data_IF_442959319082
#
_entry.id   IF_442959319082
#
_cell.length_a   1.000
_cell.length_b   1.000
_cell.length_c   1.000
_cell.angle_alpha   90.00
_cell.angle_beta   90.00
_cell.angle_gamma   90.00
#
_symmetry.space_group_name_H-M   'P 1'
#
loop_
_entity.id
_entity.type
_entity.pdbx_description
1 polymer ?
#
# COMPACT_ATOMS: atom_id res chain seq x y z
N UNK A 1 14.99 32.19 -11.72
CA UNK A 1 13.66 31.48 -11.23
C UNK A 1 14.25 30.27 -10.99
N UNK A 2 14.17 29.27 -9.77
CA UNK A 2 14.90 27.85 -9.45
C UNK A 2 13.73 26.98 -9.29
N UNK A 3 14.12 25.97 -10.41
CA UNK A 3 13.24 25.04 -10.12
C UNK A 3 12.57 23.97 -9.33
N UNK A 4 13.91 24.11 -7.99
CA UNK A 4 13.26 23.60 -6.71
C UNK A 4 12.61 24.63 -6.08
N UNK A 5 12.10 25.26 -6.34
CA UNK A 5 11.15 26.76 -5.21
C UNK A 5 9.85 26.29 -5.86
N UNK A 6 9.66 26.29 -7.09
CA UNK A 6 8.86 26.20 -7.79
C UNK A 6 7.87 24.65 -7.69
N UNK A 7 8.51 23.86 -7.50
CA UNK A 7 8.37 22.20 -6.91
C UNK A 7 7.73 22.05 -5.49
N UNK A 8 8.76 22.99 -4.64
CA UNK A 8 8.24 22.77 -3.40
C UNK A 8 6.78 23.65 -3.06
N UNK A 9 6.40 24.87 -3.94
CA UNK A 9 5.37 25.67 -4.14
C UNK A 9 4.44 25.05 -4.27
N UNK A 10 4.60 24.01 -5.50
CA UNK A 10 3.19 23.10 -5.78
C UNK A 10 2.66 22.22 -4.97
N UNK A 11 4.18 21.47 -4.40
CA UNK A 11 3.52 20.22 -3.30
C UNK A 11 3.12 21.13 -2.04
N UNK A 12 3.73 22.18 -1.44
CA UNK A 12 2.79 22.79 -0.26
C UNK A 12 1.68 22.98 -0.59
N UNK A 13 0.98 23.57 -1.74
CA UNK A 13 -0.45 23.92 -1.87
C UNK A 13 -1.05 22.36 -2.85
N UNK A 14 -0.60 22.08 -2.97
CA UNK A 14 -1.10 20.43 -2.90
C UNK A 14 -1.67 19.92 -1.50
N UNK A 15 -0.40 19.65 -0.99
CA UNK A 15 -0.64 18.94 0.54
C UNK A 15 -1.61 20.11 1.68
N UNK A 16 -2.55 21.56 1.21
CA UNK A 16 -3.19 22.27 2.15
C UNK A 16 -4.23 22.18 1.42
N UNK A 17 -4.36 21.88 0.05
CA UNK A 17 -6.05 21.31 -0.49
C UNK A 17 -6.19 20.07 -0.12
N UNK A 18 -5.17 19.01 0.40
CA UNK A 18 -5.41 17.73 0.88
C UNK A 18 -5.95 17.78 2.21
N UNK A 19 -5.30 18.59 3.13
CA UNK A 19 -5.44 18.80 4.03
C UNK A 19 -7.27 19.49 4.06
N UNK A 20 -7.24 20.53 3.40
CA UNK A 20 -8.48 21.15 3.39
C UNK A 20 -9.58 20.21 2.85
N UNK A 21 -9.55 19.64 1.77
CA UNK A 21 -10.70 18.61 1.69
C UNK A 21 -10.85 17.40 2.33
N UNK A 22 -10.24 17.28 3.37
CA UNK A 22 -9.92 16.16 4.49
C UNK A 22 -10.68 16.65 5.83
N UNK A 23 -10.32 18.03 6.40
CA UNK A 23 -10.83 18.56 7.74
C UNK A 23 -12.08 19.35 7.36
N UNK A 24 -12.37 19.50 6.01
CA UNK A 24 -13.41 20.57 6.27
C UNK A 24 -14.50 20.14 5.13
N UNK A 25 -16.01 20.49 4.80
CA UNK A 25 -17.03 20.24 4.45
C UNK A 25 -17.33 21.44 3.58
N UNK A 26 -17.55 21.26 2.07
CA UNK A 26 -17.79 22.50 1.45
C UNK A 26 -19.24 22.96 1.28
N UNK A 27 -19.93 24.04 1.69
CA UNK A 27 -20.94 24.56 1.80
C UNK A 27 -22.24 24.38 0.77
N UNK A 28 -23.21 23.75 1.79
CA UNK A 28 -23.85 23.14 0.71
C UNK A 28 -25.05 24.12 0.47
N UNK A 29 -25.99 24.40 -0.64
CA UNK A 29 -27.07 25.37 -1.03
C UNK A 29 -28.07 24.79 -1.19
N UNK A 30 -28.37 23.92 -1.99
CA UNK A 30 -29.41 23.20 -2.49
C UNK A 30 -30.43 22.28 -1.48
N UNK A 31 -29.06 21.70 -0.50
CA UNK A 31 -29.63 20.60 0.55
C UNK A 31 -30.20 19.19 -0.06
N UNK A 32 -30.01 19.25 -1.71
CA UNK A 32 -30.44 17.96 -2.30
C UNK A 32 -29.70 16.69 -1.34
N UNK A 33 -30.24 15.51 -1.67
CA UNK A 33 -29.10 14.39 -1.03
C UNK A 33 -28.30 14.24 -2.80
N UNK A 34 -28.39 14.64 -3.74
CA UNK A 34 -27.16 13.84 -4.34
C UNK A 34 -26.24 15.44 -4.43
N UNK A 35 -26.20 16.19 -3.60
CA UNK A 35 -25.52 17.66 -3.32
C UNK A 35 -24.74 16.60 -2.39
N UNK A 36 -25.33 16.62 -1.14
CA UNK A 36 -24.70 16.03 0.07
C UNK A 36 -23.73 14.99 -0.32
N UNK A 37 -23.95 14.03 -1.50
CA UNK A 37 -23.18 12.69 -1.80
C UNK A 37 -22.28 13.41 -2.74
N UNK A 38 -22.16 14.33 -3.57
CA UNK A 38 -21.27 15.16 -4.02
C UNK A 38 -20.30 15.79 -3.24
N UNK A 39 -20.57 16.55 -1.89
CA UNK A 39 -19.77 17.08 -1.22
C UNK A 39 -19.22 16.12 -0.66
N UNK A 40 -19.59 14.76 -0.17
CA UNK A 40 -18.78 13.61 0.53
C UNK A 40 -17.89 13.44 -0.95
N UNK A 41 -17.86 13.08 -1.82
CA UNK A 41 -17.08 12.44 -2.85
C UNK A 41 -16.01 13.28 -3.53
N UNK A 42 -16.22 14.53 -4.28
CA UNK A 42 -15.29 15.40 -4.93
C UNK A 42 -14.84 16.26 -3.91
N UNK A 43 -13.86 16.57 -4.31
CA UNK A 43 -12.69 17.54 -3.76
C UNK A 43 -13.66 18.69 -4.14
N UNK A 44 -12.97 19.61 -2.86
CA UNK A 44 -13.43 21.14 -2.90
C UNK A 44 -13.78 21.67 -4.11
N UNK A 45 -12.54 21.89 -5.31
CA UNK A 45 -12.55 22.33 -6.26
C UNK A 45 -13.30 21.91 -6.98
N UNK A 46 -13.53 20.53 -7.62
CA UNK A 46 -14.95 19.68 -8.22
C UNK A 46 -16.00 20.14 -8.15
N UNK A 47 -16.55 20.21 -6.31
CA UNK A 47 -17.40 20.45 -5.62
C UNK A 47 -18.44 21.43 -6.37
N UNK A 48 -17.31 22.50 -6.22
CA UNK A 48 -17.74 23.95 -6.60
C UNK A 48 -18.56 24.13 -8.41
N UNK A 49 -17.70 23.07 -8.92
CA UNK A 49 -18.61 23.34 -10.17
C UNK A 49 -19.19 22.45 -10.65
N UNK A 50 -19.65 21.62 -9.63
CA UNK A 50 -20.38 20.42 -9.26
C UNK A 50 -21.63 21.10 -8.95
N UNK A 51 -21.77 21.96 -8.11
CA UNK A 51 -22.59 22.75 -7.40
C UNK A 51 -23.24 23.63 -8.40
N UNK A 52 -22.34 24.33 -9.48
CA UNK A 52 -23.17 25.12 -9.95
C UNK A 52 -23.67 24.06 -11.01
N UNK A 53 -23.20 22.97 -11.57
CA UNK A 53 -24.72 22.47 -12.78
C UNK A 53 -25.45 21.86 -11.70
N UNK A 54 -25.15 21.78 -10.38
CA UNK A 54 -26.74 21.28 -9.87
C UNK A 54 -27.83 22.63 -9.84
N UNK A 55 -26.99 23.61 -9.16
CA UNK A 55 -28.29 24.97 -9.05
C UNK A 55 -28.71 25.04 -11.01
N UNK A 56 -27.78 24.87 -11.78
CA UNK A 56 -28.20 25.63 -12.98
C UNK A 56 -29.53 24.78 -13.83
N UNK A 57 -28.95 22.94 -12.94
CA UNK A 57 -30.26 22.19 -13.52
C UNK A 57 -31.84 22.44 -13.02
N UNK A 58 -31.84 23.16 -12.32
CA UNK A 58 -33.22 23.52 -11.25
C UNK A 58 -34.02 24.52 -12.01
N UNK A 59 -33.65 25.37 -13.52
CA UNK A 59 -34.18 26.48 -13.96
C UNK A 59 -33.95 26.30 -15.23
N UNK A 60 -34.93 26.67 -16.59
CA UNK A 60 -34.34 26.74 -18.35
C UNK A 60 -34.15 25.47 -18.45
N UNK A 61 -34.28 24.60 -18.35
CA UNK A 61 -35.01 23.37 -19.13
C UNK A 61 -35.95 22.91 -19.21
N UNK A 62 -36.71 22.50 -20.74
CA UNK A 62 -37.68 22.33 -21.02
C UNK A 62 -37.62 20.93 -22.33
N UNK A 63 -38.52 19.67 -21.78
CA UNK A 63 -38.72 18.79 -22.74
C UNK A 63 -39.71 19.14 -23.54
N UNK A 64 -39.02 18.95 -24.50
CA UNK A 64 -39.42 18.94 -26.53
C UNK A 64 -40.01 17.83 -27.27
N UNK A 65 -39.79 16.75 -26.38
CA UNK A 65 -39.67 15.07 -26.70
C UNK A 65 -39.48 14.23 -25.86
N UNK A 66 -40.58 13.20 -25.83
CA UNK A 66 -40.26 11.99 -24.93
C UNK A 66 -40.30 10.58 -26.24
N UNK A 67 -39.24 9.80 -25.63
CA UNK A 67 -39.52 8.38 -26.68
C UNK A 67 -38.79 7.15 -25.90
N UNK A 68 -39.05 6.01 -26.06
CA UNK A 68 -38.26 5.05 -25.35
C UNK A 68 -37.60 3.96 -26.96
N UNK A 69 -36.52 3.42 -26.74
CA UNK A 69 -35.99 2.45 -27.29
C UNK A 69 -35.50 1.10 -27.29
N UNK A 70 -36.19 0.55 -26.86
CA UNK A 70 -35.08 -0.71 -26.62
C UNK A 70 -34.94 -0.71 -24.71
N UNK A 71 -36.24 -0.31 -23.88
CA UNK A 71 -35.85 -0.16 -23.12
C UNK A 71 -35.31 1.14 -21.98
N UNK A 72 -34.64 1.79 -23.50
CA UNK A 72 -33.78 2.98 -22.85
C UNK A 72 -34.66 4.18 -23.35
N UNK A 73 -35.20 5.16 -22.19
CA UNK A 73 -35.69 6.45 -21.91
C UNK A 73 -34.97 7.27 -22.81
N UNK A 74 -35.56 7.81 -23.88
CA UNK A 74 -35.10 9.03 -24.56
C UNK A 74 -35.49 11.11 -24.37
N UNK A 75 -34.82 11.50 -23.81
CA UNK A 75 -35.50 12.68 -23.47
C UNK A 75 -35.10 13.56 -24.12
N UNK A 76 -35.62 14.53 -25.14
CA UNK A 76 -34.74 15.66 -25.96
C UNK A 76 -35.08 17.37 -25.06
N UNK A 77 -34.59 17.43 -24.27
CA UNK A 77 -34.04 18.77 -23.46
C UNK A 77 -33.62 20.10 -24.09
N UNK A 78 -34.37 21.07 -24.07
CA UNK A 78 -33.96 22.38 -24.63
C UNK A 78 -33.43 23.15 -23.48
N UNK A 79 -32.38 23.56 -24.20
CA UNK A 79 -31.44 24.06 -22.84
C UNK A 79 -31.56 25.68 -22.68
N UNK A 80 -32.23 26.51 -21.92
CA UNK A 80 -32.42 27.61 -22.34
C UNK A 80 -30.77 28.90 -22.62
N UNK A 81 -29.97 28.02 -21.45
CA UNK A 81 -28.43 28.86 -21.51
C UNK A 81 -27.77 28.85 -22.49
N UNK A 82 -28.09 27.46 -23.52
CA UNK A 82 -27.40 27.31 -24.90
C UNK A 82 -28.45 27.74 -26.15
N UNK A 83 -29.46 27.49 -26.01
CA UNK A 83 -30.72 27.82 -27.06
C UNK A 83 -30.85 26.78 -27.79
N UNK A 84 -29.68 25.50 -27.05
CA UNK A 84 -29.60 24.13 -27.83
C UNK A 84 -30.37 22.86 -27.71
N UNK A 85 -31.11 22.09 -28.17
CA UNK A 85 -31.74 20.80 -28.25
C UNK A 85 -30.69 19.96 -27.65
N UNK A 86 -30.75 18.82 -26.49
CA UNK A 86 -29.53 18.18 -27.02
C UNK A 86 -30.63 16.80 -26.20
N UNK A 87 -30.32 15.58 -27.31
CA UNK A 87 -30.81 14.45 -26.72
C UNK A 87 -30.66 13.50 -25.30
N UNK A 88 -31.20 12.91 -24.38
CA UNK A 88 -30.39 12.65 -22.98
C UNK A 88 -30.87 10.94 -22.98
N UNK A 89 -30.21 10.19 -22.77
CA UNK A 89 -30.75 8.64 -22.98
C UNK A 89 -30.56 8.10 -21.18
N UNK A 90 -31.75 7.50 -21.05
CA UNK A 90 -31.59 7.01 -19.26
C UNK A 90 -32.13 5.47 -19.54
N UNK A 91 -31.15 4.75 -19.37
CA UNK A 91 -31.40 3.51 -18.73
C UNK A 91 -31.90 3.44 -16.99
N UNK A 92 -33.49 2.76 -17.23
CA UNK A 92 -33.78 2.30 -16.19
C UNK A 92 -33.64 1.62 -15.24
N UNK A 93 -32.79 0.36 -15.88
CA UNK A 93 -32.75 -0.27 -15.46
C UNK A 93 -30.98 -0.41 -14.42
N UNK A 94 -30.21 0.34 -14.94
CA UNK A 94 -29.02 0.86 -14.23
C UNK A 94 -28.86 1.86 -14.03
N UNK A 95 -29.77 2.77 -14.50
CA UNK A 95 -29.95 4.07 -14.06
C UNK A 95 -28.67 5.17 -14.25
N UNK A 96 -28.21 4.60 -15.48
CA UNK A 96 -27.15 5.31 -16.61
C UNK A 96 -27.61 6.57 -17.06
N UNK A 97 -27.05 7.77 -17.92
CA UNK A 97 -27.62 8.81 -18.09
C UNK A 97 -26.74 9.07 -19.42
N UNK A 98 -26.63 8.88 -20.76
CA UNK A 98 -25.56 9.50 -21.54
C UNK A 98 -26.30 11.01 -21.74
N UNK A 99 -25.72 11.95 -22.16
CA UNK A 99 -26.01 13.39 -22.95
C UNK A 99 -25.22 13.76 -23.80
N UNK A 100 -25.72 14.08 -25.59
CA UNK A 100 -25.08 14.95 -26.03
C UNK A 100 -24.00 15.86 -25.96
N UNK A 101 -24.51 16.57 -24.82
CA UNK A 101 -23.63 17.57 -24.25
C UNK A 101 -22.41 17.06 -24.38
N UNK A 102 -21.70 15.86 -24.41
CA UNK A 102 -20.72 14.97 -23.40
C UNK A 102 -19.60 16.05 -23.01
N UNK A 103 -20.55 16.81 -21.78
CA UNK A 103 -19.51 17.26 -20.63
C UNK A 103 -18.68 16.34 -19.84
N UNK A 104 -19.67 15.39 -19.37
CA UNK A 104 -18.78 14.23 -18.76
C UNK A 104 -17.42 13.48 -19.55
N UNK A 105 -17.72 13.33 -20.74
CA UNK A 105 -16.83 12.58 -21.64
C UNK A 105 -15.57 13.67 -21.52
N UNK A 106 -15.77 15.12 -21.97
CA UNK A 106 -14.75 16.27 -21.95
C UNK A 106 -14.08 16.78 -20.71
N UNK A 107 -14.94 16.84 -19.50
CA UNK A 107 -14.83 17.18 -18.73
C UNK A 107 -14.45 16.54 -17.26
N UNK A 108 -15.39 14.77 -17.03
CA UNK A 108 -15.34 13.78 -16.23
C UNK A 108 -16.25 14.59 -15.21
N UNK A 109 -17.35 15.74 -15.20
CA UNK A 109 -17.92 16.36 -14.60
C UNK A 109 -19.61 15.89 -15.19
N UNK A 110 -20.48 15.40 -14.45
CA UNK A 110 -22.29 15.56 -14.92
C UNK A 110 -22.34 17.03 -14.94
N UNK A 111 -23.16 17.12 -16.34
CA UNK A 111 -24.08 18.11 -16.88
C UNK A 111 -25.23 18.12 -16.30
N UNK A 112 -25.60 19.92 -16.02
CA UNK A 112 -26.80 20.08 -15.90
C UNK A 112 -27.95 19.43 -16.64
N UNK A 113 -28.03 18.97 -17.93
CA UNK A 113 -28.90 17.79 -17.91
C UNK A 113 -29.23 16.38 -17.81
N UNK A 114 -27.63 15.97 -17.80
CA UNK A 114 -27.73 14.58 -16.71
C UNK A 114 -28.46 14.68 -15.24
N UNK A 115 -28.22 15.64 -14.37
CA UNK A 115 -28.49 16.11 -13.37
C UNK A 115 -29.57 16.58 -13.00
N UNK A 116 -30.43 16.87 -13.93
CA UNK A 116 -32.20 17.11 -14.23
C UNK A 116 -32.68 15.78 -14.44
N UNK A 117 -32.16 14.95 -15.67
CA UNK A 117 -32.66 13.54 -15.76
C UNK A 117 -32.58 13.33 -14.11
N UNK A 118 -31.75 13.19 -13.64
CA UNK A 118 -31.09 12.58 -12.48
C UNK A 118 -32.69 13.01 -10.92
N UNK A 119 -32.65 14.29 -11.46
CA UNK A 119 -33.84 14.84 -10.18
C UNK A 119 -34.69 14.26 -10.46
N UNK A 120 -35.34 14.45 -11.58
CA UNK A 120 -36.57 13.98 -12.34
C UNK A 120 -36.65 12.38 -12.03
N UNK A 121 -36.18 11.21 -12.20
CA UNK A 121 -36.27 10.09 -11.64
C UNK A 121 -35.50 9.69 -10.48
N UNK A 122 -35.82 10.61 -9.05
CA UNK A 122 -35.15 10.42 -8.04
C UNK A 122 -33.69 9.88 -7.40
N UNK A 123 -32.60 9.88 -8.14
CA UNK A 123 -31.49 9.36 -8.33
C UNK A 123 -31.14 10.76 -7.34
N UNK A 124 -30.64 10.20 -6.00
CA UNK A 124 -30.07 10.76 -4.89
C UNK A 124 -28.89 10.90 -4.71
N UNK A 125 -27.99 9.60 -5.95
CA UNK A 125 -26.85 9.80 -5.12
C UNK A 125 -25.89 9.64 -6.60
N UNK A 126 -24.51 10.00 -6.72
CA UNK A 126 -23.93 10.17 -7.84
C UNK A 126 -23.42 8.27 -8.24
N UNK A 127 -23.87 8.34 -9.03
CA UNK A 127 -23.65 6.52 -9.92
C UNK A 127 -22.11 6.27 -10.09
N UNK A 128 -21.20 5.39 -9.45
CA UNK A 128 -19.90 5.21 -9.37
C UNK A 128 -18.92 5.43 -10.60
N UNK A 129 -20.18 4.75 -11.77
CA UNK A 129 -18.86 5.20 -12.89
C UNK A 129 -19.19 6.58 -13.40
N UNK A 130 -19.95 7.52 -12.73
CA UNK A 130 -19.59 9.34 -13.09
C UNK A 130 -18.53 9.81 -12.06
N UNK A 131 -17.57 8.86 -11.20
CA UNK A 131 -16.82 9.02 -9.77
C UNK A 131 -15.51 8.83 -10.82
N UNK A 132 -14.93 9.69 -11.23
CA UNK A 132 -13.58 9.47 -12.11
C UNK A 132 -12.62 9.94 -10.65
N UNK A 133 -11.90 8.92 -10.33
CA UNK A 133 -10.81 8.39 -9.36
C UNK A 133 -10.12 10.46 -9.20
N UNK A 134 -9.85 10.67 -10.15
CA UNK A 134 -8.89 12.13 -10.59
C UNK A 134 -9.41 13.00 -9.71
N UNK A 135 -10.87 12.94 -9.67
CA UNK A 135 -11.38 14.15 -9.31
C UNK A 135 -11.88 14.33 -7.99
N UNK A 136 -12.06 12.57 -7.08
CA UNK A 136 -12.68 12.28 -6.14
C UNK A 136 -11.58 12.82 -4.83
N UNK A 137 -12.07 12.37 -3.64
CA UNK A 137 -11.11 13.16 -2.30
C UNK A 137 -10.13 11.66 -2.14
N UNK A 138 -10.19 10.70 -2.97
CA UNK A 138 -8.82 9.67 -2.73
C UNK A 138 -8.29 8.94 -3.22
N UNK A 139 -8.58 10.17 -4.74
CA UNK A 139 -7.53 10.22 -5.45
C UNK A 139 -6.01 10.09 -5.33
N UNK A 140 -5.34 10.98 -4.28
CA UNK A 140 -4.36 10.62 -3.41
C UNK A 140 -4.08 9.54 -2.64
N UNK A 141 -3.61 8.37 -2.89
CA UNK A 141 -4.11 6.77 -2.23
C UNK A 141 -3.82 7.50 -0.63
N UNK A 142 -5.15 7.01 -0.59
CA UNK A 142 -4.60 6.07 0.58
C UNK A 142 -4.57 4.56 0.05
N UNK A 143 -3.64 3.91 0.53
CA UNK A 143 -3.05 2.60 0.03
C UNK A 143 -4.48 1.52 0.34
N UNK A 144 -4.63 0.47 -0.52
CA UNK A 144 -5.90 -0.70 -0.94
C UNK A 144 -6.30 -1.05 0.10
N UNK A 145 -6.53 -0.22 1.40
CA UNK A 145 -7.29 -1.21 2.29
C UNK A 145 -8.02 -0.12 3.21
N UNK A 146 -9.42 -0.41 3.51
CA UNK A 146 -10.15 0.36 4.34
C UNK A 146 -11.25 1.49 3.79
N UNK A 147 -11.96 1.38 2.61
CA UNK A 147 -12.58 2.52 2.16
C UNK A 147 -14.12 2.22 2.96
N UNK A 148 -14.44 1.00 2.82
CA UNK A 148 -15.49 1.06 3.87
C UNK A 148 -15.18 1.24 5.36
N UNK A 149 -14.36 0.75 5.68
CA UNK A 149 -14.16 0.81 7.35
C UNK A 149 -13.59 2.35 7.82
N UNK A 150 -13.30 3.62 7.08
CA UNK A 150 -12.86 4.74 6.85
C UNK A 150 -14.24 5.66 7.20
N UNK A 151 -15.40 5.41 6.73
CA UNK A 151 -16.11 6.28 6.54
C UNK A 151 -17.45 5.81 8.14
N UNK A 152 -18.25 4.58 8.10
CA UNK A 152 -18.75 4.44 9.38
C UNK A 152 -18.10 4.60 10.59
N UNK A 153 -16.53 4.30 10.92
CA UNK A 153 -16.09 5.02 12.28
C UNK A 153 -15.73 6.12 12.37
N UNK A 154 -15.57 6.70 10.89
CA UNK A 154 -15.82 8.70 11.42
C UNK A 154 -16.75 9.05 11.79
N UNK A 155 -17.92 8.72 11.09
CA UNK A 155 -18.96 8.91 11.43
C UNK A 155 -19.72 8.53 12.96
N UNK A 156 -19.33 7.76 13.22
CA UNK A 156 -19.75 7.46 14.49
C UNK A 156 -18.71 8.18 16.03
N UNK A 157 -17.11 8.16 15.28
CA UNK A 157 -16.42 9.36 16.23
C UNK A 157 -17.18 10.43 16.46
N UNK A 158 -17.47 11.03 14.83
CA UNK A 158 -17.82 12.76 14.98
C UNK A 158 -19.70 12.63 15.72
N UNK A 159 -20.23 11.22 15.49
CA UNK A 159 -21.32 11.49 16.50
C UNK A 159 -21.23 11.32 18.25
N UNK A 160 -20.11 10.61 18.83
CA UNK A 160 -19.40 10.30 19.62
C UNK A 160 -19.14 11.53 20.40
N UNK A 161 -18.41 12.23 19.56
CA UNK A 161 -17.62 13.66 19.94
C UNK A 161 -18.85 14.54 19.94
N UNK A 162 -20.12 14.85 19.05
CA UNK A 162 -21.15 15.63 19.69
C UNK A 162 -22.31 15.49 20.74
N UNK A 163 -22.09 13.95 20.82
CA UNK A 163 -22.68 13.84 21.98
C UNK A 163 -21.74 14.06 23.78
N UNK A 164 -20.58 13.99 23.35
CA UNK A 164 -19.69 14.41 25.00
C UNK A 164 -19.67 15.97 24.82
N UNK A 165 -19.69 16.98 23.50
CA UNK A 165 -20.10 18.08 24.02
C UNK A 165 -21.25 18.63 24.26
N UNK A 166 -22.26 18.16 23.92
CA UNK A 166 -23.71 18.04 24.65
C UNK A 166 -23.48 18.04 26.20
N UNK A 167 -23.02 16.65 26.74
CA UNK A 167 -22.75 16.38 28.14
C UNK A 167 -21.81 17.10 28.64
N UNK A 168 -20.94 17.88 28.17
CA UNK A 168 -20.05 18.88 28.60
C UNK A 168 -21.04 20.38 28.65
N UNK A 169 -21.56 20.25 27.89
CA UNK A 169 -22.65 21.97 27.40
C UNK A 169 -23.02 21.71 28.84
N UNK A 170 -23.91 21.15 29.28
CA UNK A 170 -24.69 20.48 30.28
C UNK A 170 -24.26 20.38 31.86
N UNK A 171 -23.13 20.52 31.88
CA UNK A 171 -22.48 20.36 33.00
C UNK A 171 -22.22 21.43 33.42
N UNK A 172 -21.86 22.71 32.35
CA UNK A 172 -21.55 24.10 32.77
C UNK A 172 -22.01 24.96 33.74
N UNK A 173 -23.30 23.80 34.01
CA UNK A 173 -24.30 24.74 35.64
C UNK A 173 -24.79 23.56 36.30
N UNK A 174 -23.53 22.75 36.59
CA UNK A 174 -23.64 21.90 37.79
C UNK A 174 -22.91 21.60 38.43
N UNK A 175 -23.09 20.95 39.78
CA UNK A 175 -22.37 20.75 40.44
C UNK A 175 -21.07 19.94 40.21
N UNK A 176 -19.63 20.30 41.10
CA UNK A 176 -18.65 19.45 40.99
C UNK A 176 -18.36 18.06 40.85
N UNK A 177 -19.56 17.60 41.51
CA UNK A 177 -19.43 16.14 41.94
C UNK A 177 -19.96 15.55 40.38
N UNK A 178 -20.37 16.40 39.56
CA UNK A 178 -21.45 15.83 38.20
C UNK A 178 -20.37 15.63 37.00
N UNK A 179 -19.14 16.60 37.10
CA UNK A 179 -18.46 16.82 36.39
C UNK A 179 -17.44 16.13 36.67
N UNK A 180 -17.27 15.32 37.83
CA UNK A 180 -16.34 14.34 38.50
C UNK A 180 -16.45 12.80 38.29
N UNK A 181 -17.93 12.66 38.40
CA UNK A 181 -18.03 11.23 37.75
C UNK A 181 -18.19 11.57 36.24
N UNK A 182 -18.46 12.40 35.20
CA UNK A 182 -18.21 11.99 33.75
C UNK A 182 -16.75 11.84 33.65
N UNK A 183 -15.68 12.29 34.72
CA UNK A 183 -14.39 12.12 34.09
C UNK A 183 -13.97 11.29 34.43
N UNK A 184 -14.25 10.31 35.70
CA UNK A 184 -14.12 8.84 35.98
C UNK A 184 -14.87 7.83 34.99
N UNK A 185 -15.96 8.50 34.92
CA UNK A 185 -16.42 7.26 33.37
C UNK A 185 -15.57 7.36 32.43
N UNK A 186 -15.36 8.25 32.11
CA UNK A 186 -14.25 8.39 30.78
C UNK A 186 -12.78 7.57 30.83
N UNK A 187 -11.87 7.77 31.64
CA UNK A 187 -10.98 7.17 32.53
C UNK A 187 -11.24 5.39 32.64
N UNK A 188 -12.22 5.18 33.32
CA UNK A 188 -12.79 3.57 33.10
C UNK A 188 -12.64 3.07 31.75
N UNK A 189 -13.55 3.62 31.18
CA UNK A 189 -13.16 3.76 29.74
C UNK A 189 -12.23 3.00 28.95
N UNK A 190 -11.47 4.52 29.19
CA UNK A 190 -10.03 4.28 28.63
C UNK A 190 -9.12 3.03 28.77
N UNK A 191 -9.30 2.85 30.44
CA UNK A 191 -8.25 1.79 31.00
C UNK A 191 -9.10 0.36 30.14
N UNK A 192 -10.34 0.35 29.79
CA UNK A 192 -11.13 -0.82 29.05
C UNK A 192 -10.09 -1.03 27.08
N UNK A 193 -9.89 0.04 27.10
CA UNK A 193 -9.91 0.21 25.58
C UNK A 193 -8.04 0.06 25.15
N UNK A 194 -7.12 0.17 26.25
CA UNK A 194 -6.07 0.29 26.66
C UNK A 194 -5.63 -1.36 26.48
N UNK A 195 -4.87 -2.24 25.29
CA UNK A 195 -4.19 -3.45 24.93
C UNK A 195 -3.10 -3.86 26.00
N UNK A 196 -3.64 -4.75 27.26
CA UNK A 196 -2.50 -5.33 27.68
C UNK A 196 -1.26 -5.35 27.17
N UNK A 197 -0.94 -4.26 26.82
CA UNK A 197 1.08 -4.32 26.11
C UNK A 197 1.99 -5.27 26.99
N UNK A 198 1.80 -6.62 26.91
CA UNK A 198 3.33 -7.37 26.56
C UNK A 198 4.18 -6.92 25.43
N UNK A 199 5.26 -6.05 26.08
CA UNK A 199 6.23 -5.24 25.06
C UNK A 199 6.85 -6.68 24.60
N UNK A 200 6.38 -6.63 23.21
CA UNK A 200 7.09 -8.02 22.34
C UNK A 200 8.49 -6.90 21.63
N UNK A 201 9.30 -8.26 21.88
CA UNK A 201 10.90 -7.64 21.07
C UNK A 201 10.84 -7.48 20.01
N UNK A 202 11.54 -6.61 19.10
CA UNK A 202 11.47 -6.33 17.77
C UNK A 202 11.71 -7.42 16.88
N UNK A 203 12.24 -8.31 17.50
CA UNK A 203 12.73 -9.88 16.79
C UNK A 203 11.16 -10.61 16.89
N UNK A 204 10.33 -10.76 17.77
CA UNK A 204 9.22 -11.00 18.16
C UNK A 204 7.65 -10.78 17.06
N UNK A 205 8.02 -9.56 16.96
CA UNK A 205 6.94 -8.14 15.69
C UNK A 205 7.79 -8.64 14.01
N UNK A 206 8.68 -8.97 14.18
CA UNK A 206 9.01 -9.30 12.59
C UNK A 206 8.84 -10.94 12.45
N UNK A 207 8.99 -11.53 13.26
CA UNK A 207 8.63 -13.09 13.23
C UNK A 207 6.59 -13.60 13.29
N UNK A 208 5.99 -12.40 14.14
CA UNK A 208 4.70 -12.59 13.60
C UNK A 208 4.44 -12.21 12.60
N UNK A 209 4.61 -10.99 11.71
CA UNK A 209 4.42 -10.24 10.55
C UNK A 209 5.17 -11.13 9.27
N UNK A 210 5.89 -12.13 9.57
CA UNK A 210 6.97 -13.26 8.49
C UNK A 210 5.71 -14.52 8.54
N UNK A 211 5.68 -14.88 9.66
CA UNK A 211 4.81 -16.38 10.15
C UNK A 211 5.88 -17.34 10.15
N UNK A 212 6.76 -16.79 10.49
CA UNK A 212 8.16 -17.94 10.55
C UNK A 212 9.42 -17.22 11.61
N UNK A 213 9.87 -18.19 12.12
CA UNK A 213 10.84 -17.94 12.90
C UNK A 213 12.36 -17.69 12.21
N UNK A 214 13.28 -16.95 12.80
CA UNK A 214 14.27 -16.74 12.16
C UNK A 214 15.45 -17.95 12.31
N UNK A 215 15.82 -18.35 10.85
CA UNK A 215 16.77 -19.66 11.23
C UNK A 215 18.56 -19.66 11.20
N UNK A 216 18.54 -19.67 12.09
CA UNK A 216 20.20 -19.65 13.19
C UNK A 216 21.33 -19.84 12.18
N UNK A 217 20.97 -20.67 11.39
CA UNK A 217 22.48 -21.01 10.37
C UNK A 217 21.36 -20.86 8.75
N UNK A 218 22.05 -19.95 7.98
CA UNK A 218 21.98 -19.79 6.48
C UNK A 218 22.62 -19.82 5.51
N UNK A 219 22.82 -21.02 4.79
CA UNK A 219 23.58 -21.89 3.82
C UNK A 219 23.10 -21.03 2.61
N UNK A 220 24.01 -19.99 1.93
CA UNK A 220 24.02 -19.16 0.93
C UNK A 220 24.96 -20.09 -0.27
N UNK A 221 24.54 -21.21 -0.93
CA UNK A 221 24.85 -21.79 -2.19
C UNK A 221 24.96 -20.94 -3.19
N UNK A 222 26.38 -20.91 -4.09
CA UNK A 222 26.22 -19.94 -5.10
C UNK A 222 25.24 -20.48 -6.16
N UNK A 223 25.04 -20.01 -7.15
CA UNK A 223 24.21 -20.49 -8.48
C UNK A 223 24.52 -21.32 -9.03
N UNK A 224 23.91 -22.45 -9.44
CA UNK A 224 24.75 -23.56 -10.25
C UNK A 224 25.04 -22.97 -12.03
N UNK A 225 26.31 -22.80 -12.12
CA UNK A 225 26.72 -22.38 -13.24
C UNK A 225 26.28 -23.24 -14.53
N UNK A 226 25.36 -22.26 -15.33
CA UNK A 226 24.47 -23.08 -16.06
C UNK A 226 26.17 -22.96 -17.11
N UNK A 227 25.93 -24.22 -18.05
CA UNK A 227 26.97 -24.35 -19.33
C UNK A 227 25.91 -23.84 -20.58
N UNK A 228 26.72 -22.85 -20.89
CA UNK A 228 26.48 -22.22 -22.24
C UNK A 228 27.14 -22.39 -23.41
N UNK A 229 26.30 -22.44 -24.82
CA UNK A 229 27.34 -23.36 -26.48
C UNK A 229 28.79 -22.34 -26.17
N UNK A 230 29.77 -22.81 -25.97
CA UNK A 230 30.72 -21.69 -25.73
C UNK A 230 31.89 -21.96 -24.44
N UNK A 231 31.10 -22.48 -23.73
CA UNK A 231 32.30 -22.56 -22.39
C UNK A 231 33.33 -23.14 -22.60
N UNK A 232 34.34 -22.76 -23.26
CA UNK A 232 35.43 -23.43 -24.01
C UNK A 232 36.17 -22.49 -22.11
N UNK A 233 37.17 -23.31 -22.03
CA UNK A 233 38.28 -23.05 -20.59
C UNK A 233 39.04 -21.69 -20.92
N UNK A 234 38.55 -20.71 -20.64
CA UNK A 234 39.58 -19.71 -20.17
C UNK A 234 41.09 -19.84 -20.13
N UNK A 235 41.68 -19.48 -21.61
CA UNK A 235 42.77 -19.36 -21.91
C UNK A 235 43.89 -17.99 -20.81
N UNK A 236 44.79 -18.85 -19.84
CA UNK A 236 44.87 -18.24 -18.44
C UNK A 236 46.31 -17.27 -19.09
N UNK A 237 46.15 -16.05 -18.64
CA UNK A 237 47.79 -15.59 -19.03
C UNK A 237 48.62 -15.99 -18.77
N UNK A 238 49.95 -15.92 -19.42
CA UNK A 238 51.35 -16.01 -18.76
C UNK A 238 51.60 -15.90 -17.21
N UNK A 239 50.69 -14.45 -17.34
CA UNK A 239 51.07 -13.93 -15.32
C UNK A 239 50.51 -14.98 -14.71
N UNK A 240 48.84 -15.43 -15.06
CA UNK A 240 48.58 -16.16 -14.01
C UNK A 240 48.86 -17.38 -13.83
N UNK A 241 49.28 -17.99 -14.98
CA UNK A 241 50.62 -19.55 -15.07
C UNK A 241 51.39 -19.67 -14.46
N UNK A 242 52.50 -18.38 -14.08
CA UNK A 242 53.47 -18.22 -13.68
C UNK A 242 52.93 -18.02 -11.77
N UNK A 243 51.64 -17.63 -11.76
CA UNK A 243 51.15 -17.84 -10.01
C UNK A 243 51.04 -18.67 -9.77
N UNK A 244 50.38 -19.64 -9.92
CA UNK A 244 49.93 -21.00 -10.06
C UNK A 244 50.74 -22.04 -10.05
N UNK A 245 52.28 -21.79 -10.73
CA UNK A 245 53.37 -22.16 -10.87
C UNK A 245 54.41 -21.94 -9.72
N UNK A 246 54.03 -20.78 -8.79
CA UNK A 246 54.53 -20.38 -7.96
C UNK A 246 54.75 -21.00 -6.57
N UNK A 247 53.59 -21.04 -6.31
CA UNK A 247 53.76 -21.98 -4.80
C UNK A 247 54.53 -23.47 -4.70
N UNK A 248 55.64 -23.29 -4.31
CA UNK A 248 55.95 -24.64 -3.84
C UNK A 248 55.81 -25.44 -3.06
N UNK A 249 55.69 -26.81 -3.88
CA UNK A 249 55.25 -27.87 -3.06
C UNK A 249 55.73 -27.80 -1.90
N UNK A 250 55.12 -28.32 -0.56
CA UNK A 250 55.68 -28.73 1.15
C UNK A 250 56.45 -29.95 0.36
N UNK A 251 57.98 -30.11 1.05
CA UNK A 251 58.58 -31.47 1.00
C UNK A 251 58.68 -31.92 2.35
N UNK A 252 59.01 -33.17 2.70
CA UNK A 252 59.36 -33.99 4.12
C UNK A 252 61.02 -33.22 4.35
N UNK A 253 61.02 -32.52 5.45
CA UNK A 253 62.34 -32.24 6.01
C UNK A 253 62.86 -33.31 7.03
N UNK A 254 64.16 -33.87 6.67
CA UNK A 254 64.92 -35.40 7.15
C UNK A 254 65.08 -35.11 8.87
N UNK A 255 65.08 -33.51 9.31
CA UNK A 255 65.22 -33.17 10.40
C UNK A 255 64.00 -33.40 11.49
N UNK A 256 63.13 -32.77 10.92
CA UNK A 256 61.66 -33.03 11.61
C UNK A 256 60.64 -34.15 11.50
N UNK A 257 60.83 -34.76 10.50
CA UNK A 257 60.78 -35.34 10.03
C UNK A 257 58.71 -35.08 8.53
N UNK A 258 58.37 -33.93 8.82
CA UNK A 258 57.56 -32.67 8.52
C UNK A 258 56.96 -32.56 7.09
N UNK A 259 56.24 -32.42 6.42
CA UNK A 259 56.28 -31.29 5.11
C UNK A 259 56.26 -30.10 5.44
N UNK A 260 57.07 -29.61 5.05
CA UNK A 260 57.60 -27.63 4.82
C UNK A 260 58.49 -27.59 3.70
N UNK A 261 58.13 -25.87 3.63
CA UNK A 261 59.15 -25.04 2.50
C UNK A 261 60.41 -25.10 2.84
N UNK A 262 61.08 -25.64 3.50
CA UNK A 262 62.60 -26.28 4.22
C UNK A 262 62.89 -27.11 4.09
N UNK A 263 64.88 -27.47 4.18
CA UNK A 263 64.94 -28.61 4.66
C UNK A 263 65.40 -29.43 5.43
N UNK A 264 66.85 -30.06 5.93
CA UNK A 264 67.74 -30.12 6.70
C UNK A 264 68.71 -29.11 6.65
N UNK A 265 69.09 -28.26 5.59
CA UNK A 265 70.32 -27.12 5.45
C UNK A 265 69.49 -26.38 5.92
N UNK A 266 68.32 -25.40 5.60
CA UNK A 266 67.68 -24.41 6.24
C UNK A 266 66.28 -24.52 6.74
N UNK A 267 66.80 -25.71 7.85
CA UNK A 267 65.74 -26.08 9.13
C UNK A 267 66.08 -24.85 10.58
N UNK A 268 65.25 -24.21 10.89
CA UNK A 268 65.27 -23.24 11.70
C UNK A 268 65.86 -23.61 13.04
N UNK A 269 65.64 -24.56 13.19
CA UNK A 269 66.15 -24.37 14.80
C UNK A 269 67.28 -25.97 14.89
N UNK A 270 68.71 -25.23 15.15
CA UNK A 270 69.77 -26.36 15.41
C UNK A 270 69.83 -27.30 16.46
N UNK A 271 68.77 -26.93 17.19
CA UNK A 271 69.37 -27.90 18.46
C UNK A 271 68.00 -27.75 19.23
N UNK A 272 67.29 -29.17 19.08
CA UNK A 272 66.48 -29.45 20.53
C UNK A 272 66.78 -30.98 20.32
N UNK A 273 67.53 -31.73 21.19
CA UNK A 273 67.30 -33.28 21.60
C UNK A 273 66.29 -33.59 22.08
N UNK A 274 66.24 -34.68 21.02
CA UNK A 274 65.24 -35.74 21.58
C UNK A 274 65.50 -36.84 22.26
N UNK A 275 64.56 -36.77 23.37
CA UNK A 275 64.58 -38.16 24.17
C UNK A 275 63.92 -39.38 24.01
N UNK A 276 64.73 -40.51 23.80
CA UNK A 276 64.61 -41.59 23.05
C UNK A 276 63.33 -42.30 23.63
N UNK A 277 62.50 -43.18 22.67
CA UNK A 277 61.87 -43.94 22.68
C UNK A 277 60.55 -44.12 23.92
N UNK A 278 59.68 -44.81 24.16
CA UNK A 278 59.25 -46.26 23.08
C UNK A 278 57.69 -46.35 23.34
N UNK A 279 57.38 -47.62 22.70
CA UNK A 279 56.06 -48.37 22.66
C UNK A 279 54.58 -47.85 22.54
N UNK A 280 54.32 -48.47 21.21
CA UNK A 280 53.13 -49.07 20.96
C UNK A 280 52.10 -50.01 21.71
N UNK A 281 51.35 -50.61 21.59
CA UNK A 281 50.50 -51.08 20.40
C UNK A 281 48.73 -50.72 20.29
N UNK A 282 48.11 -51.15 19.07
CA UNK A 282 46.72 -51.55 18.95
C UNK A 282 46.09 -51.29 19.65
N UNK A 283 44.52 -51.27 18.72
CA UNK A 283 43.25 -52.01 18.60
C UNK A 283 42.46 -51.53 17.48
N UNK A 284 42.22 -51.92 16.01
CA UNK A 284 40.86 -53.04 16.39
C UNK A 284 39.10 -51.92 16.60
N UNK A 285 38.43 -52.50 15.55
CA UNK A 285 38.06 -53.01 14.84
C UNK A 285 36.62 -52.23 13.91
N UNK A 286 36.08 -52.59 12.63
CA UNK A 286 34.78 -52.72 12.54
C UNK A 286 34.11 -51.27 11.74
N UNK A 287 33.63 -50.76 10.98
CA UNK A 287 32.92 -51.80 9.94
C UNK A 287 31.09 -51.59 10.13
N UNK A 288 30.34 -51.30 9.64
CA UNK A 288 29.75 -51.68 8.02
C UNK A 288 28.45 -50.59 7.55
N UNK A 289 28.62 -50.78 6.63
CA UNK A 289 27.54 -50.16 5.63
C UNK A 289 26.03 -50.03 5.93
N UNK A 290 25.45 -49.83 5.52
CA UNK A 290 24.83 -49.55 4.11
C UNK A 290 23.79 -48.73 4.26
N UNK A 291 23.55 -48.51 2.42
CA UNK A 291 22.47 -47.94 1.14
C UNK A 291 20.83 -48.62 1.29
N UNK A 292 20.58 -47.75 0.60
CA UNK A 292 19.01 -47.65 -0.03
C UNK A 292 18.28 -46.92 -0.08
N UNK A 293 17.93 -45.81 -0.59
CA UNK A 293 17.08 -45.59 -1.83
C UNK A 293 16.40 -46.08 -2.19
N UNK A 294 15.06 -44.89 -2.27
CA UNK A 294 13.79 -44.65 -3.56
C UNK A 294 12.85 -45.90 -3.28
N UNK A 295 11.36 -45.32 -3.94
CA UNK A 295 10.97 -44.32 -4.08
C UNK A 295 9.27 -44.33 -3.73
N UNK A 296 8.84 -43.21 -3.92
CA UNK A 296 6.98 -43.81 -3.75
C UNK A 296 6.31 -42.37 -4.48
N UNK A 297 5.83 -43.07 -5.17
CA UNK A 297 4.81 -42.53 -6.43
C UNK A 297 3.30 -42.26 -6.36
N UNK A 298 3.06 -41.24 -5.50
CA UNK A 298 1.91 -40.66 -6.18
C UNK A 298 0.16 -41.23 -6.51
N UNK A 299 -0.55 -41.09 -5.61
CA UNK A 299 -2.11 -41.04 -6.03
C UNK A 299 -2.53 -39.57 -5.19
#
# INVERSE_FOLDING_TARGET
MRFESVIYQQRHTQKKLYNDNRQSSPKLVTQLPIEIHGARVYTHELFDDFQQELISSTSGLSARGFSENDGVEITALKDGLSGKVFDIQFNPGTYQVSCMCLKFERAGLLCRHIISIFSSNGVNSISDCYLAKRWCKDAVGTTHENVDLIDWRQIELTNLWSEVYEAVGLLRDRCKDDIQNLCSLIREFRQNLEPACEDLTKEQEIEQLLGCKAVDEIKILPPKQAKNKRSGRRLLSNKTLVVAKAVKPKRMCSNCKQMAHHDKRNFPNKYVEFPQSAHNPSSDEDGIDEEVEEDDESE
#
